data_IF_883201302443
#
_entry.id   IF_883201302443
#
_cell.length_a   1.000
_cell.length_b   1.000
_cell.length_c   1.000
_cell.angle_alpha   90.00
_cell.angle_beta   90.00
_cell.angle_gamma   90.00
#
_symmetry.space_group_name_H-M   'P 1'
#
loop_
_entity.id
_entity.type
_entity.pdbx_description
1 polymer ?
#
# COMPACT_ATOMS: atom_id res chain seq x y z
N UNK A 1 2.94 -6.16 -23.47
CA UNK A 1 2.28 -4.97 -22.12
C UNK A 1 2.45 -5.69 -20.78
N UNK A 2 3.24 -4.73 -19.74
CA UNK A 2 3.07 -5.30 -18.18
C UNK A 2 2.10 -5.37 -17.71
N UNK A 3 1.61 -6.37 -17.19
CA UNK A 3 0.63 -6.30 -15.91
C UNK A 3 0.94 -5.88 -14.24
N UNK A 4 0.18 -5.14 -14.43
CA UNK A 4 0.13 -5.07 -12.60
C UNK A 4 -1.36 -4.87 -11.97
N UNK A 5 -1.20 -6.08 -10.99
CA UNK A 5 -2.80 -5.92 -9.62
C UNK A 5 -2.07 -5.37 -8.86
N UNK A 6 -3.69 -3.95 -8.69
CA UNK A 6 -3.42 -3.53 -7.39
C UNK A 6 -4.11 -4.15 -6.35
N UNK A 7 -3.47 -4.46 -5.22
CA UNK A 7 -4.93 -5.14 -4.30
C UNK A 7 -4.56 -4.20 -2.86
N UNK A 8 -5.85 -3.53 -2.81
CA UNK A 8 -6.47 -2.62 -1.57
C UNK A 8 -7.68 -3.48 -0.18
N UNK A 9 -7.34 -2.98 1.01
CA UNK A 9 -8.72 -2.55 1.56
C UNK A 9 -9.03 -0.67 1.65
N UNK A 10 -9.54 -0.82 1.70
CA UNK A 10 -10.50 0.50 2.44
C UNK A 10 -11.52 0.55 3.13
N UNK A 11 -11.37 1.42 4.20
CA UNK A 11 -12.69 2.03 5.19
C UNK A 11 -13.17 3.07 4.47
N UNK A 12 -12.46 4.26 4.20
CA UNK A 12 -12.79 5.65 4.18
C UNK A 12 -12.77 6.16 2.57
N UNK A 13 -12.38 5.29 1.47
CA UNK A 13 -12.47 5.70 0.54
C UNK A 13 -11.04 6.19 -0.12
N UNK A 14 -10.16 6.57 1.11
CA UNK A 14 -8.71 6.84 0.60
C UNK A 14 -7.81 5.96 0.39
N UNK A 15 -7.83 4.84 0.41
CA UNK A 15 -6.68 3.89 -0.70
C UNK A 15 -7.48 3.94 -1.78
N UNK A 16 -8.90 3.35 -2.01
CA UNK A 16 -9.41 3.44 -3.18
C UNK A 16 -9.12 4.16 -3.91
N UNK A 17 -8.87 5.79 -3.78
CA UNK A 17 -8.64 7.30 -4.22
C UNK A 17 -7.20 6.70 -4.46
N UNK A 18 -6.24 6.70 -3.58
CA UNK A 18 -4.69 6.25 -4.21
C UNK A 18 -4.22 5.21 -5.49
N UNK A 19 -5.37 4.33 -5.13
CA UNK A 19 -5.41 2.81 -5.65
C UNK A 19 -5.80 3.40 -7.35
N UNK A 20 -6.82 4.38 -7.80
CA UNK A 20 -7.08 4.31 -8.76
C UNK A 20 -5.98 5.54 -9.18
N UNK A 21 -5.67 6.65 -8.72
CA UNK A 21 -4.45 7.52 -9.07
C UNK A 21 -3.49 6.71 -9.33
N UNK A 22 -2.89 5.74 -8.68
CA UNK A 22 -1.91 5.05 -9.09
C UNK A 22 -1.62 3.82 -10.48
N UNK A 23 -3.12 3.79 -10.89
CA UNK A 23 -3.89 3.06 -12.08
C UNK A 23 -3.59 4.10 -12.79
N UNK A 24 -3.72 4.97 -12.84
CA UNK A 24 -3.63 6.06 -13.84
C UNK A 24 -1.81 6.34 -14.34
N UNK A 25 -1.32 6.35 -13.37
CA UNK A 25 0.18 6.91 -14.05
C UNK A 25 0.85 5.70 -14.03
N UNK A 26 0.38 4.15 -13.69
CA UNK A 26 1.18 2.95 -13.74
C UNK A 26 0.52 2.70 -15.57
N UNK A 27 -0.38 3.20 -15.71
CA UNK A 27 -1.10 3.00 -17.00
C UNK A 27 -0.04 4.01 -18.30
N UNK A 28 0.18 5.01 -17.76
CA UNK A 28 1.60 6.18 -18.84
C UNK A 28 2.52 5.37 -18.80
N UNK A 29 2.66 4.63 -17.94
CA UNK A 29 4.47 3.77 -18.12
C UNK A 29 4.28 2.49 -18.39
N UNK A 30 3.17 2.23 -19.37
CA UNK A 30 2.65 1.31 -20.12
C UNK A 30 2.35 -0.27 -19.46
N UNK A 31 1.85 -0.08 -18.22
CA UNK A 31 0.97 -1.32 -17.46
C UNK A 31 -0.43 -1.39 -17.99
N UNK A 32 -1.07 -2.55 -18.27
CA UNK A 32 -2.50 -2.84 -18.15
C UNK A 32 -2.73 -2.88 -16.50
N UNK A 33 -2.93 -2.28 -15.92
CA UNK A 33 -3.88 -2.56 -14.20
C UNK A 33 -5.11 -2.75 -14.42
N UNK A 34 -4.81 -3.67 -13.44
CA UNK A 34 -6.12 -4.44 -12.27
C UNK A 34 -6.26 -4.27 -10.98
N UNK A 35 -7.50 -3.41 -10.72
CA UNK A 35 -7.77 -3.46 -9.35
C UNK A 35 -9.15 -4.18 -8.91
N UNK A 36 -7.92 -4.46 -7.42
CA UNK A 36 -9.07 -5.23 -6.87
C UNK A 36 -9.38 -5.04 -5.34
N UNK A 37 -10.53 -4.30 -5.20
CA UNK A 37 -10.17 -4.14 -3.61
C UNK A 37 -10.92 -5.52 -2.76
N UNK A 38 -9.88 -5.61 -1.33
CA UNK A 38 -10.53 -6.53 -1.05
C UNK A 38 -11.85 -6.60 -0.04
N UNK A 39 -12.63 -7.85 -0.64
CA UNK A 39 -14.10 -7.42 0.45
C UNK A 39 -13.90 -8.08 1.72
N UNK A 40 -14.22 -8.08 2.77
CA UNK A 40 -13.65 -8.40 4.28
C UNK A 40 -14.37 -10.03 4.49
N UNK A 41 -15.69 -10.27 3.60
CA UNK A 41 -16.18 -10.99 3.42
C UNK A 41 -16.16 -12.36 3.17
N UNK A 42 -15.01 -12.03 1.99
CA UNK A 42 -14.03 -13.07 0.70
C UNK A 42 -13.35 -13.76 1.07
N UNK A 43 -12.96 -14.99 1.07
CA UNK A 43 -11.36 -14.90 1.40
C UNK A 43 -11.05 -16.03 0.25
N UNK A 44 -11.15 -15.00 -1.20
CA UNK A 44 -10.80 -16.04 -2.09
C UNK A 44 -9.59 -16.21 -2.37
N UNK A 45 -8.54 -16.98 -3.06
CA UNK A 45 -7.40 -16.83 -3.08
C UNK A 45 -7.61 -16.65 -4.78
N UNK A 46 -6.36 -15.00 -5.12
CA UNK A 46 -6.30 -14.90 -6.47
C UNK A 46 -5.09 -15.59 -6.96
N UNK A 47 -5.65 -15.99 -8.67
CA UNK A 47 -4.63 -15.80 -9.34
C UNK A 47 -3.71 -14.69 -9.70
N UNK A 48 -2.10 -14.93 -9.28
CA UNK A 48 -1.31 -14.33 -9.68
C UNK A 48 -0.47 -14.14 -10.83
N UNK A 49 -0.25 -15.67 -12.27
CA UNK A 49 -0.04 -16.12 -12.68
C UNK A 49 -0.45 -14.66 -14.15
N UNK A 50 0.65 -13.94 -15.03
CA UNK A 50 0.60 -13.51 -16.25
C UNK A 50 0.77 -11.65 -15.23
N UNK A 51 0.66 -11.83 -14.04
CA UNK A 51 1.15 -10.05 -13.58
C UNK A 51 2.77 -9.59 -13.68
N UNK A 52 3.24 -8.95 -14.09
CA UNK A 52 4.72 -8.70 -13.35
C UNK A 52 4.89 -7.96 -12.34
N UNK A 53 3.67 -7.64 -11.64
CA UNK A 53 4.01 -6.05 -10.36
C UNK A 53 2.98 -6.65 -9.60
N UNK A 54 2.50 -6.42 -8.36
CA UNK A 54 2.04 -6.37 -7.71
C UNK A 54 1.61 -5.04 -6.43
N UNK A 55 0.92 -4.42 -6.45
CA UNK A 55 0.97 -3.19 -5.08
C UNK A 55 -0.55 -3.54 -4.06
N UNK A 56 -0.12 -3.60 -3.05
CA UNK A 56 -0.38 -4.03 -1.80
C UNK A 56 -0.74 -2.48 -0.70
N UNK A 57 -2.09 -1.93 -1.07
CA UNK A 57 -2.69 -0.84 -0.43
C UNK A 57 -3.32 -0.98 0.39
N UNK A 58 -2.98 -0.57 1.94
CA UNK A 58 -4.10 -0.44 3.27
C UNK A 58 -4.24 0.87 3.70
N UNK A 59 -4.71 1.09 4.62
CA UNK A 59 -4.83 2.46 5.58
C UNK A 59 -4.61 1.77 6.47
N UNK A 60 -3.98 2.85 7.49
CA UNK A 60 -3.28 2.30 9.04
C UNK A 60 -4.07 2.82 9.73
N UNK A 61 -4.34 1.72 10.38
CA UNK A 61 -5.45 2.19 11.51
C UNK A 61 -4.51 1.47 13.37
N UNK A 62 -4.96 2.51 14.00
CA UNK A 62 -3.52 1.93 14.99
C UNK A 62 -2.53 1.36 15.32
N UNK A 63 -1.48 1.95 13.93
CA UNK A 63 0.08 1.81 14.12
C UNK A 63 0.17 0.02 13.06
N UNK A 64 -1.07 0.07 12.52
CA UNK A 64 -1.09 -1.41 11.74
C UNK A 64 -2.13 -1.30 10.79
N UNK A 65 -1.69 -2.49 9.80
CA UNK A 65 -2.74 -2.80 8.69
C UNK A 65 -3.96 -3.28 9.07
N UNK A 66 -5.32 -3.06 8.60
CA UNK A 66 -6.33 -3.06 9.32
C UNK A 66 -6.53 -5.21 9.31
N UNK A 67 -7.52 -5.74 9.92
CA UNK A 67 -7.34 -6.90 10.09
C UNK A 67 -8.53 -7.50 8.87
N UNK A 68 -9.04 -7.05 8.45
CA UNK A 68 -9.79 -7.32 7.15
C UNK A 68 -8.45 -7.60 5.73
N UNK A 69 -7.56 -6.80 6.00
CA UNK A 69 -6.44 -6.99 4.64
C UNK A 69 -5.28 -7.77 5.34
N UNK A 70 -5.00 -7.44 6.72
CA UNK A 70 -4.14 -8.61 7.14
C UNK A 70 -4.24 -10.09 7.05
N UNK A 71 -5.93 -10.07 7.76
CA UNK A 71 -6.47 -11.56 7.03
C UNK A 71 -6.24 -11.92 5.69
N UNK A 72 -6.29 -11.13 4.67
CA UNK A 72 -6.88 -11.50 3.08
C UNK A 72 -5.10 -11.92 2.82
N UNK A 73 -4.11 -11.01 3.20
CA UNK A 73 -2.83 -11.08 2.44
C UNK A 73 -2.21 -12.70 3.15
N UNK A 74 -2.64 -12.80 5.04
CA UNK A 74 -2.22 -13.90 5.00
C UNK A 74 -2.25 -15.50 4.87
N UNK A 75 -3.67 -15.17 3.76
CA UNK A 75 -4.29 -16.45 3.52
C UNK A 75 -3.93 -16.57 1.88
N UNK A 76 -3.51 -15.26 1.35
CA UNK A 76 -2.60 -15.80 0.20
C UNK A 76 -1.44 -16.95 -0.30
N UNK A 77 -1.56 -17.30 -1.39
CA UNK A 77 -0.43 -18.25 -1.80
C UNK A 77 0.32 -17.03 -2.91
N UNK A 78 1.52 -16.60 -2.45
CA UNK A 78 2.09 -15.81 -3.77
C UNK A 78 2.54 -17.00 -4.40
N UNK A 79 3.48 -16.65 -5.68
CA UNK A 79 4.69 -17.20 -6.49
C UNK A 79 5.56 -16.78 -5.78
N UNK A 80 6.82 -17.53 -6.01
CA UNK A 80 8.32 -17.27 -5.78
C UNK A 80 8.64 -15.85 -6.90
N UNK A 81 9.47 -14.89 -6.43
CA UNK A 81 9.91 -13.98 -7.38
C UNK A 81 8.78 -13.08 -7.80
N UNK A 82 7.60 -12.53 -7.69
CA UNK A 82 6.79 -12.07 -7.73
C UNK A 82 7.59 -10.58 -7.29
N UNK A 83 7.10 -9.46 -8.07
CA UNK A 83 7.65 -8.24 -7.75
C UNK A 83 6.49 -7.50 -7.32
N UNK A 84 6.88 -6.77 -6.10
CA UNK A 84 5.57 -6.14 -5.37
C UNK A 84 6.15 -5.11 -4.71
N UNK A 85 5.29 -3.81 -4.56
CA UNK A 85 5.37 -2.56 -3.86
C UNK A 85 4.04 -2.45 -2.77
N UNK A 86 4.50 -1.65 -1.80
CA UNK A 86 3.27 -0.91 -0.79
C UNK A 86 3.57 0.11 -0.65
N UNK A 87 1.46 0.19 -0.93
CA UNK A 87 1.58 2.16 -0.92
C UNK A 87 0.18 1.84 0.83
N UNK A 88 0.56 2.78 2.02
CA UNK A 88 -0.11 2.99 2.37
C UNK A 88 -0.67 4.36 2.95
N UNK A 89 -1.75 4.62 4.04
CA UNK A 89 -2.33 6.23 4.15
C UNK A 89 -2.60 6.17 5.46
N UNK A 90 -2.44 7.42 6.01
CA UNK A 90 -3.41 7.61 7.25
C UNK A 90 -3.03 9.08 7.03
N UNK A 91 -4.08 9.89 8.08
CA UNK A 91 -4.44 11.05 8.46
C UNK A 91 -2.59 11.98 8.97
N UNK A 92 -1.68 11.42 9.51
CA UNK A 92 -0.66 11.72 9.92
C UNK A 92 0.97 11.21 9.92
N UNK A 93 2.01 11.98 10.03
CA UNK A 93 3.02 11.94 9.24
C UNK A 93 4.33 11.02 10.43
N UNK A 94 3.46 10.39 11.31
CA UNK A 94 4.16 9.86 12.79
C UNK A 94 5.03 9.06 11.99
N UNK A 95 6.46 8.99 13.24
CA UNK A 95 7.31 7.86 12.58
C UNK A 95 6.68 6.28 13.03
N UNK A 96 5.86 6.29 14.19
CA UNK A 96 4.78 5.27 14.79
C UNK A 96 4.60 4.26 13.43
N UNK A 97 3.70 5.50 12.77
CA UNK A 97 3.28 4.32 11.43
C UNK A 97 4.22 4.07 10.33
N UNK A 98 4.96 4.14 10.43
CA UNK A 98 6.33 3.62 9.93
C UNK A 98 6.56 1.80 9.87
N UNK A 99 6.22 1.22 11.22
CA UNK A 99 6.03 0.04 11.06
C UNK A 99 4.99 -0.85 10.54
N UNK A 100 3.82 -0.38 10.28
CA UNK A 100 2.66 -0.47 10.23
C UNK A 100 2.49 -1.80 9.46
N UNK A 101 3.28 -1.86 8.45
CA UNK A 101 3.21 -3.32 7.19
C UNK A 101 4.10 -4.78 7.50
N UNK A 102 4.95 -4.17 8.72
CA UNK A 102 6.21 -5.31 8.93
C UNK A 102 5.48 -6.40 9.22
N UNK A 103 4.16 -6.66 9.50
CA UNK A 103 3.23 -7.69 9.81
C UNK A 103 3.26 -9.09 8.35
N UNK A 104 2.47 -8.33 7.37
CA UNK A 104 2.29 -8.64 5.77
C UNK A 104 3.62 -8.60 5.21
N UNK A 105 4.24 -7.82 5.63
CA UNK A 105 5.99 -7.43 4.80
C UNK A 105 6.24 -8.50 4.73
N UNK A 106 6.32 -8.84 6.43
CA UNK A 106 7.18 -10.77 6.55
C UNK A 106 6.46 -11.78 6.08
N UNK A 107 5.31 -11.83 5.96
CA UNK A 107 4.53 -12.79 4.61
C UNK A 107 4.71 -12.82 3.51
N UNK A 108 4.50 -11.51 3.08
CA UNK A 108 5.24 -11.56 1.46
C UNK A 108 6.48 -11.93 1.30
N UNK A 109 7.86 -11.39 1.81
CA UNK A 109 9.14 -11.81 2.05
C UNK A 109 9.41 -13.66 2.36
N UNK A 110 8.59 -14.25 3.18
CA UNK A 110 8.68 -15.39 3.46
C UNK A 110 8.18 -16.51 2.46
N UNK A 111 6.99 -16.11 1.68
CA UNK A 111 6.30 -16.76 0.48
C UNK A 111 7.61 -16.22 -0.49
N UNK A 112 8.34 -15.89 -0.66
CA UNK A 112 9.44 -15.49 -1.85
C UNK A 112 9.00 -14.55 -2.92
N UNK A 113 8.01 -13.50 -1.94
CA UNK A 113 7.75 -12.30 -2.95
C UNK A 113 8.87 -11.35 -2.75
N UNK A 114 9.21 -10.54 -3.63
CA UNK A 114 10.64 -9.50 -3.78
C UNK A 114 9.72 -8.26 -3.91
N UNK A 115 9.16 -7.47 -2.16
CA UNK A 115 8.92 -6.37 -2.17
C UNK A 115 9.79 -5.41 -2.13
N UNK A 116 9.88 -4.37 -3.23
CA UNK A 116 10.96 -3.13 -3.82
C UNK A 116 10.98 -1.99 -3.05
N UNK A 117 9.41 -1.44 -3.10
CA UNK A 117 9.41 -0.25 -2.34
C UNK A 117 8.17 0.06 -1.39
N UNK A 118 8.51 0.94 -0.68
CA UNK A 118 7.29 1.02 0.21
C UNK A 118 6.99 2.62 0.34
N UNK A 119 5.81 2.85 0.27
CA UNK A 119 5.88 4.78 0.33
C UNK A 119 3.95 4.59 1.08
N UNK A 120 4.30 5.63 2.19
CA UNK A 120 3.51 6.19 3.02
C UNK A 120 2.60 7.64 2.37
N UNK A 121 1.25 7.92 2.55
CA UNK A 121 0.54 8.21 1.49
C UNK A 121 -0.05 9.38 2.95
N UNK A 122 0.13 10.71 2.86
CA UNK A 122 -0.67 11.67 3.91
C UNK A 122 -2.01 11.99 3.57
N UNK A 123 -3.28 11.29 3.58
CA UNK A 123 -4.21 11.34 3.28
C UNK A 123 -5.28 12.42 4.33
N UNK A 124 -6.48 13.52 3.86
CA UNK A 124 -7.04 14.15 5.06
C UNK A 124 -7.73 13.11 5.48
N UNK A 125 -8.26 13.25 6.72
CA UNK A 125 -9.03 12.91 8.00
C UNK A 125 -10.59 13.20 7.46
N UNK A 126 -11.08 12.03 7.35
CA UNK A 126 -12.69 12.14 6.87
C UNK A 126 -13.76 11.22 8.15
N UNK A 127 -13.11 11.11 8.85
CA UNK A 127 -13.96 10.66 9.98
C UNK A 127 -14.28 11.49 11.07
N UNK A 128 -13.40 12.31 11.73
CA UNK A 128 -13.88 13.36 12.26
C UNK A 128 -13.59 14.81 12.39
N UNK A 129 -12.77 15.25 11.69
CA UNK A 129 -12.22 16.52 11.81
C UNK A 129 -12.33 17.00 10.15
N UNK A 130 -13.24 18.11 9.55
CA UNK A 130 -12.47 18.67 8.13
C UNK A 130 -11.51 19.61 8.76
N UNK A 131 -10.43 19.00 7.85
CA UNK A 131 -8.65 20.07 7.60
C UNK A 131 -9.38 21.34 6.54
N UNK A 132 -8.84 22.30 7.31
CA UNK A 132 -8.42 23.51 6.30
C UNK A 132 -8.44 23.13 4.95
N UNK A 133 -9.38 23.45 3.71
CA UNK A 133 -9.42 23.32 2.09
C UNK A 133 -7.92 23.70 1.73
N UNK A 134 -7.25 24.69 2.43
CA UNK A 134 -5.87 25.14 1.34
C UNK A 134 -4.68 23.78 2.02
N UNK A 135 -4.82 23.82 3.33
CA UNK A 135 -4.06 22.52 3.79
C UNK A 135 -4.33 21.10 2.79
N UNK A 136 -5.77 20.65 3.03
CA UNK A 136 -5.97 19.63 2.16
C UNK A 136 -5.57 19.39 0.85
N UNK A 137 -5.39 20.69 0.01
CA UNK A 137 -4.95 21.07 -1.02
C UNK A 137 -3.68 20.98 -1.46
N UNK A 138 -2.53 21.33 -0.48
CA UNK A 138 -1.29 21.43 0.16
C UNK A 138 -0.46 20.07 0.04
N UNK A 139 -1.37 19.35 0.65
CA UNK A 139 -1.26 17.81 1.29
C UNK A 139 -1.42 16.79 -0.14
N UNK A 140 -2.69 16.88 -0.49
CA UNK A 140 -2.79 15.92 -2.21
C UNK A 140 -1.36 16.74 -3.30
N UNK A 141 -0.96 17.41 -2.93
CA UNK A 141 -0.32 18.13 -4.26
C UNK A 141 1.08 17.32 -3.93
N UNK A 142 2.09 17.53 -2.61
CA UNK A 142 2.78 16.46 -2.30
C UNK A 142 2.64 15.19 -2.50
N UNK A 143 1.40 14.47 -2.06
CA UNK A 143 0.97 12.97 -2.34
C UNK A 143 1.21 12.46 -4.01
N UNK A 144 0.82 13.72 -4.53
CA UNK A 144 0.92 13.63 -6.25
C UNK A 144 2.26 13.61 -6.53
N UNK A 145 3.44 13.87 -5.77
CA UNK A 145 4.82 14.22 -6.19
C UNK A 145 5.44 12.76 -5.66
N UNK A 146 5.21 12.42 -3.95
CA UNK A 146 5.33 11.12 -3.98
C UNK A 146 5.21 9.86 -4.92
N UNK A 147 3.55 10.13 -5.58
CA UNK A 147 3.19 9.28 -6.69
C UNK A 147 3.79 9.10 -7.73
N UNK A 148 4.54 10.15 -8.56
CA UNK A 148 5.25 9.73 -9.71
C UNK A 148 6.92 9.37 -9.20
N UNK A 149 7.11 9.83 -7.82
CA UNK A 149 8.35 9.38 -7.67
C UNK A 149 8.07 7.54 -7.26
N UNK A 150 7.23 7.18 -6.81
CA UNK A 150 6.88 5.93 -6.80
C UNK A 150 6.86 5.13 -7.78
N UNK A 151 5.98 5.53 -9.17
CA UNK A 151 5.62 5.34 -10.19
C UNK A 151 7.21 4.74 -11.25
N UNK A 152 7.63 6.17 -10.75
CA UNK A 152 8.99 6.21 -11.27
C UNK A 152 10.25 4.58 -11.25
N UNK A 153 9.84 4.97 -9.41
CA UNK A 153 11.21 3.72 -8.70
C UNK A 153 10.41 2.58 -9.36
N UNK A 154 9.14 2.16 -9.15
CA UNK A 154 8.76 1.02 -9.26
C UNK A 154 8.58 0.66 -11.01
N UNK A 155 8.84 1.78 -12.14
CA UNK A 155 8.56 0.93 -12.82
C UNK A 155 10.32 0.78 -13.53
N UNK A 156 11.27 1.35 -13.14
CA UNK A 156 12.80 1.28 -13.38
C UNK A 156 13.38 0.66 -12.26
N UNK A 157 12.85 -0.22 -11.47
CA UNK A 157 13.18 -1.28 -10.43
C UNK A 157 14.57 -0.67 -9.93
N UNK A 158 13.84 0.37 -8.89
CA UNK A 158 14.89 1.50 -8.26
C UNK A 158 14.15 0.89 -7.16
N UNK A 159 14.85 0.38 -6.13
CA UNK A 159 14.35 -0.10 -4.69
C UNK A 159 14.29 0.99 -3.45
N UNK A 160 13.57 1.21 -3.15
CA UNK A 160 12.85 1.84 -1.93
C UNK A 160 12.31 1.49 -0.45
N UNK A 161 12.80 0.80 0.01
CA UNK A 161 12.42 -0.01 1.55
C UNK A 161 13.24 1.01 2.84
N UNK A 162 12.13 1.15 3.39
CA UNK A 162 12.60 2.14 4.57
C UNK A 162 13.21 1.08 5.78
N UNK A 163 14.38 1.21 6.35
CA UNK A 163 14.73 0.27 7.88
C UNK A 163 13.78 0.76 8.72
N UNK A 164 12.83 0.11 9.52
CA UNK A 164 11.83 0.08 10.17
C UNK A 164 12.71 0.53 11.88
N UNK A 165 12.62 1.68 12.40
CA UNK A 165 13.78 1.86 13.68
C UNK A 165 13.28 0.85 14.86
N UNK A 166 13.72 0.93 15.91
CA UNK A 166 12.68 -0.16 17.22
C UNK A 166 11.84 0.54 17.67
N UNK A 167 11.25 1.43 17.69
CA UNK A 167 10.31 2.26 18.63
C UNK A 167 8.66 1.65 18.03
N UNK A 168 8.95 1.88 16.43
CA UNK A 168 7.81 1.50 15.64
C UNK A 168 7.42 0.16 15.53
N UNK A 169 8.49 -0.68 15.73
CA UNK A 169 8.38 -2.15 15.35
C UNK A 169 7.53 -2.39 16.86
N UNK A 170 8.19 -1.66 17.93
CA UNK A 170 7.50 -2.15 19.65
C UNK A 170 5.99 -1.79 19.54
N UNK A 171 5.60 -0.59 19.23
CA UNK A 171 4.38 -0.33 18.96
C UNK A 171 3.31 -1.03 18.03
N UNK A 172 4.08 -1.53 16.43
CA UNK A 172 2.82 -2.35 15.84
C UNK A 172 3.08 -3.65 16.82
N UNK A 173 3.90 -4.12 17.23
CA UNK A 173 3.70 -5.40 18.29
C UNK A 173 2.92 -5.65 18.78
N UNK A 174 2.60 -4.75 19.99
CA UNK A 174 2.00 -4.33 21.02
C UNK A 174 0.17 -4.50 20.47
N UNK A 175 0.04 -3.45 19.46
CA UNK A 175 -1.10 -3.29 19.36
C UNK A 175 -1.92 -4.43 17.90
N UNK A 176 -1.38 -5.31 17.74
CA UNK A 176 -1.83 -6.04 17.24
C UNK A 176 -2.14 -7.75 18.15
#
# INVERSE_FOLDING_TARGET
MKRCLLIYFTGTFNTRYISKWLAQRLAKEGYEVTLYEIDPLKTEQLDYSGYDLVGFGAPIYGYNAPWPFLKFVLKQKFPKGLRAFIYKNSGETEHENDASSMFFLRKLRRSGVIVENEYHFIMPYNIHFRFDERLVREQLEMDAKLMEILVYEVSNRIPNIKKYKLWPRIITFFIT
#
